data_IF_209095454040
#
_entry.id   IF_209095454040
#
_cell.length_a   1.000
_cell.length_b   1.000
_cell.length_c   1.000
_cell.angle_alpha   90.00
_cell.angle_beta   90.00
_cell.angle_gamma   90.00
#
_symmetry.space_group_name_H-M   'P 1'
#
loop_
_entity.id
_entity.type
_entity.pdbx_description
1 polymer ?
2 non-polymer ?
3 water ?
#
# COMPACT_ATOMS: atom_id res chain seq x y z
N UNK A 1 0.37 37.92 -15.82
CA UNK A 1 -0.12 38.71 -17.00
C UNK A 1 -0.67 37.81 -18.11
N UNK A 2 -0.26 38.07 -19.37
CA UNK A 2 -0.67 37.22 -20.51
C UNK A 2 0.17 35.94 -20.63
N UNK A 3 -0.43 34.78 -20.35
CA UNK A 3 0.28 33.50 -20.45
C UNK A 3 1.28 33.28 -19.33
N UNK A 4 2.44 32.74 -19.68
CA UNK A 4 3.43 32.24 -18.71
C UNK A 4 4.79 32.36 -19.40
N UNK A 5 5.82 32.78 -18.68
CA UNK A 5 7.16 32.91 -19.26
C UNK A 5 7.90 31.61 -19.17
N UNK A 6 8.94 31.45 -20.00
CA UNK A 6 9.82 30.27 -20.04
C UNK A 6 10.33 30.11 -18.62
N UNK A 7 10.64 31.25 -17.99
CA UNK A 7 11.21 31.18 -16.66
C UNK A 7 10.26 30.57 -15.62
N UNK A 8 8.99 30.94 -15.65
CA UNK A 8 8.08 30.39 -14.61
C UNK A 8 7.77 28.91 -14.89
N UNK A 9 7.86 28.48 -16.16
CA UNK A 9 7.71 27.07 -16.44
C UNK A 9 8.85 26.29 -15.73
N UNK A 10 10.11 26.73 -15.92
CA UNK A 10 11.23 26.10 -15.24
C UNK A 10 11.03 25.97 -13.78
N UNK A 11 10.46 27.00 -13.17
CA UNK A 11 10.20 26.96 -11.72
C UNK A 11 9.10 25.98 -11.37
N UNK A 12 8.04 25.92 -12.20
CA UNK A 12 6.95 25.00 -11.93
C UNK A 12 7.49 23.55 -12.07
N UNK A 13 8.36 23.34 -13.06
CA UNK A 13 8.82 22.00 -13.32
C UNK A 13 9.72 21.56 -12.16
N UNK A 14 10.65 22.45 -11.78
CA UNK A 14 11.58 22.15 -10.66
C UNK A 14 10.85 21.80 -9.34
N UNK A 15 9.82 22.52 -9.04
CA UNK A 15 9.04 22.24 -7.86
C UNK A 15 8.27 20.91 -7.98
N UNK A 16 7.76 20.62 -9.18
CA UNK A 16 6.99 19.43 -9.31
C UNK A 16 7.91 18.23 -9.12
N UNK A 17 9.14 18.36 -9.60
CA UNK A 17 10.10 17.26 -9.50
C UNK A 17 10.57 17.13 -8.08
N UNK A 18 10.66 18.23 -7.37
CA UNK A 18 11.09 18.10 -5.99
C UNK A 18 9.97 17.34 -5.19
N UNK A 19 8.72 17.74 -5.38
CA UNK A 19 7.57 16.96 -4.81
C UNK A 19 7.56 15.49 -5.28
N UNK A 20 7.80 15.25 -6.56
CA UNK A 20 7.86 13.90 -7.04
C UNK A 20 8.88 13.12 -6.24
N UNK A 21 10.04 13.73 -5.98
CA UNK A 21 11.06 12.97 -5.33
C UNK A 21 10.82 12.76 -3.83
N UNK A 22 9.84 13.43 -3.22
CA UNK A 22 9.56 13.20 -1.77
C UNK A 22 8.57 12.02 -1.64
N UNK A 23 8.96 10.87 -2.16
CA UNK A 23 8.10 9.67 -2.15
C UNK A 23 6.74 9.99 -2.77
N UNK A 24 6.78 10.80 -3.83
CA UNK A 24 5.63 11.17 -4.69
C UNK A 24 4.62 12.08 -4.07
N UNK A 25 4.29 11.88 -2.79
CA UNK A 25 3.12 12.57 -2.20
C UNK A 25 3.46 13.44 -1.01
N UNK A 26 4.68 13.38 -0.48
CA UNK A 26 5.14 14.40 0.44
C UNK A 26 4.67 14.14 1.89
N UNK A 27 4.26 12.91 2.25
CA UNK A 27 3.81 12.64 3.63
C UNK A 27 4.67 11.56 4.25
N UNK A 28 5.07 11.74 5.49
CA UNK A 28 5.85 10.72 6.18
C UNK A 28 5.03 9.41 6.22
N UNK A 29 5.70 8.28 6.07
CA UNK A 29 5.06 6.95 6.02
C UNK A 29 5.52 6.21 7.24
N UNK A 30 4.62 5.96 8.19
CA UNK A 30 5.03 5.27 9.43
C UNK A 30 5.01 3.75 9.29
N UNK A 31 4.51 3.26 8.15
CA UNK A 31 4.49 1.85 7.78
C UNK A 31 5.74 1.44 6.93
N UNK A 32 6.62 2.37 6.62
CA UNK A 32 7.73 2.06 5.74
C UNK A 32 8.69 1.19 6.50
N UNK A 33 8.96 0.02 5.98
CA UNK A 33 9.85 -0.92 6.67
C UNK A 33 11.21 -0.32 6.95
N UNK A 34 11.83 0.37 5.99
CA UNK A 34 13.19 0.91 6.23
C UNK A 34 13.15 1.97 7.33
N UNK A 35 11.99 2.56 7.57
CA UNK A 35 11.87 3.58 8.64
C UNK A 35 11.67 2.88 10.00
N UNK A 36 11.55 1.54 10.05
CA UNK A 36 11.44 0.81 11.34
C UNK A 36 10.10 0.10 11.54
N UNK A 37 9.20 0.14 10.55
CA UNK A 37 7.97 -0.59 10.63
C UNK A 37 8.17 -2.09 10.32
N UNK A 38 7.20 -2.94 10.66
CA UNK A 38 7.29 -4.33 10.27
C UNK A 38 5.93 -4.88 10.25
N UNK A 39 5.81 -6.04 9.64
CA UNK A 39 4.58 -6.74 9.56
C UNK A 39 4.57 -7.75 10.72
N UNK A 40 3.42 -8.01 11.33
CA UNK A 40 3.27 -9.08 12.31
C UNK A 40 2.86 -10.33 11.54
N UNK A 41 3.87 -11.14 11.16
CA UNK A 41 3.74 -12.33 10.27
C UNK A 41 2.62 -13.21 10.69
N UNK A 42 2.67 -13.55 11.97
CA UNK A 42 1.64 -14.30 12.68
C UNK A 42 0.21 -13.72 12.53
N UNK A 43 0.09 -12.42 12.25
CA UNK A 43 -1.20 -11.79 12.01
C UNK A 43 -1.26 -11.24 10.54
N UNK A 44 -1.35 -12.15 9.57
CA UNK A 44 -1.41 -11.85 8.14
C UNK A 44 -2.05 -13.01 7.39
N UNK A 45 -2.89 -12.74 6.40
CA UNK A 45 -3.26 -13.81 5.51
C UNK A 45 -2.03 -14.63 5.08
N UNK A 46 -2.28 -15.90 4.77
CA UNK A 46 -1.26 -16.73 4.17
C UNK A 46 -0.91 -16.24 2.77
N UNK A 47 0.38 -16.27 2.47
CA UNK A 47 0.94 -15.80 1.22
C UNK A 47 0.60 -16.77 0.14
N UNK A 48 0.31 -16.25 -1.03
CA UNK A 48 -0.05 -17.06 -2.17
C UNK A 48 1.00 -16.88 -3.26
N UNK A 49 1.51 -17.97 -3.83
CA UNK A 49 2.53 -17.81 -4.85
C UNK A 49 1.86 -17.51 -6.21
N UNK A 50 2.02 -16.30 -6.77
CA UNK A 50 1.39 -16.04 -8.08
C UNK A 50 2.16 -16.66 -9.27
N UNK A 51 3.45 -16.98 -9.08
CA UNK A 51 4.30 -17.46 -10.17
C UNK A 51 4.33 -19.02 -10.20
N UNK A 52 3.23 -19.66 -9.80
CA UNK A 52 3.11 -21.14 -9.78
C UNK A 52 3.29 -21.82 -11.15
N UNK A 53 2.43 -21.43 -12.10
CA UNK A 53 2.45 -21.90 -13.49
C UNK A 53 3.82 -21.75 -14.19
N UNK A 54 4.78 -21.10 -13.54
CA UNK A 54 6.10 -20.89 -14.13
C UNK A 54 7.11 -21.54 -13.24
N UNK A 55 6.82 -21.58 -11.94
CA UNK A 55 7.72 -22.17 -10.95
C UNK A 55 7.72 -23.68 -11.09
N UNK A 56 6.59 -24.20 -11.54
CA UNK A 56 6.48 -25.58 -11.91
C UNK A 56 6.96 -25.66 -13.35
N UNK A 57 6.10 -25.27 -14.29
CA UNK A 57 6.28 -25.50 -15.73
C UNK A 57 7.60 -24.96 -16.37
N UNK A 58 8.50 -24.39 -15.55
CA UNK A 58 9.88 -24.01 -15.97
C UNK A 58 10.99 -24.23 -14.91
N UNK A 59 10.65 -24.20 -13.62
CA UNK A 59 11.64 -24.38 -12.54
C UNK A 59 11.61 -23.36 -11.40
N UNK A 60 12.29 -23.68 -10.29
CA UNK A 60 12.49 -22.77 -9.14
C UNK A 60 13.89 -22.17 -9.29
N UNK A 61 14.01 -20.91 -9.81
CA UNK A 61 15.35 -20.27 -9.80
C UNK A 61 16.04 -20.40 -8.46
N UNK A 62 17.36 -20.33 -8.46
CA UNK A 62 18.10 -20.65 -7.27
C UNK A 62 18.13 -19.51 -6.26
N UNK A 63 17.98 -18.27 -6.76
CA UNK A 63 17.95 -17.00 -5.97
C UNK A 63 16.53 -16.64 -5.59
N UNK A 64 15.57 -17.39 -6.13
CA UNK A 64 14.14 -17.09 -6.05
C UNK A 64 13.53 -17.23 -4.65
N UNK A 65 12.78 -16.18 -4.25
CA UNK A 65 11.98 -16.20 -3.02
C UNK A 65 10.58 -15.65 -3.15
N UNK A 66 9.63 -16.32 -2.50
CA UNK A 66 8.24 -15.87 -2.56
C UNK A 66 8.17 -14.45 -2.00
N UNK A 67 7.30 -13.65 -2.61
CA UNK A 67 6.95 -12.31 -2.15
C UNK A 67 6.15 -12.43 -0.85
N UNK A 68 6.73 -12.03 0.29
CA UNK A 68 6.06 -12.11 1.61
C UNK A 68 5.40 -10.83 2.04
N UNK A 69 4.69 -10.85 3.16
CA UNK A 69 3.87 -9.71 3.48
C UNK A 69 4.67 -8.40 3.66
N UNK A 70 5.96 -8.48 4.01
CA UNK A 70 6.72 -7.25 4.22
C UNK A 70 6.87 -6.43 2.97
N UNK A 71 6.61 -7.02 1.81
CA UNK A 71 6.78 -6.37 0.53
C UNK A 71 5.85 -5.16 0.50
N UNK A 72 4.73 -5.16 1.26
CA UNK A 72 3.80 -4.05 1.19
C UNK A 72 4.37 -2.84 1.91
N UNK A 73 5.48 -3.02 2.64
CA UNK A 73 6.11 -1.95 3.38
C UNK A 73 7.37 -1.51 2.63
N UNK A 74 7.48 -1.84 1.33
CA UNK A 74 8.74 -1.59 0.61
C UNK A 74 8.49 -0.81 -0.62
N UNK A 75 9.32 0.20 -0.90
CA UNK A 75 8.86 1.11 -1.93
C UNK A 75 8.97 0.60 -3.36
N UNK A 76 9.74 -0.44 -3.64
CA UNK A 76 9.82 -0.91 -5.05
C UNK A 76 8.46 -1.49 -5.46
N UNK A 77 7.82 -0.85 -6.42
CA UNK A 77 6.58 -1.32 -6.92
C UNK A 77 6.61 -1.63 -8.40
N UNK A 78 7.76 -2.00 -8.95
CA UNK A 78 7.74 -2.65 -10.29
C UNK A 78 6.82 -3.87 -10.37
N UNK A 79 6.28 -4.18 -11.56
CA UNK A 79 5.33 -5.32 -11.71
C UNK A 79 5.85 -6.58 -11.07
N UNK A 80 5.01 -7.25 -10.30
CA UNK A 80 5.48 -8.46 -9.58
C UNK A 80 5.93 -8.12 -8.15
N UNK A 81 6.24 -6.87 -7.84
CA UNK A 81 6.76 -6.61 -6.48
C UNK A 81 5.62 -6.27 -5.51
N UNK A 82 4.71 -7.22 -5.34
CA UNK A 82 3.46 -7.11 -4.60
C UNK A 82 3.35 -8.41 -3.81
N UNK A 83 2.73 -8.28 -2.67
CA UNK A 83 2.37 -9.42 -1.87
C UNK A 83 1.01 -9.90 -2.27
N UNK A 84 0.92 -11.18 -2.61
CA UNK A 84 -0.35 -11.80 -3.01
C UNK A 84 -0.95 -12.75 -1.95
N UNK A 85 -2.25 -12.64 -1.69
CA UNK A 85 -2.95 -13.67 -0.95
C UNK A 85 -4.06 -14.29 -1.83
N UNK A 86 -4.50 -15.47 -1.41
CA UNK A 86 -5.52 -16.26 -2.14
C UNK A 86 -6.94 -15.65 -2.11
N UNK A 87 -7.66 -15.61 -3.23
CA UNK A 87 -9.03 -15.07 -3.20
C UNK A 87 -9.08 -13.56 -2.91
N UNK A 88 -10.29 -12.99 -2.78
CA UNK A 88 -10.46 -11.55 -2.64
C UNK A 88 -10.50 -10.98 -1.21
N UNK A 89 -10.26 -11.79 -0.18
CA UNK A 89 -10.27 -11.26 1.19
C UNK A 89 -8.97 -11.62 1.84
N UNK A 90 -8.43 -10.74 2.69
CA UNK A 90 -7.06 -10.93 3.19
C UNK A 90 -6.80 -9.75 4.11
N UNK A 91 -5.72 -9.78 4.87
CA UNK A 91 -5.46 -8.70 5.82
C UNK A 91 -4.01 -8.79 6.17
N UNK A 92 -3.45 -7.66 6.58
CA UNK A 92 -2.13 -7.70 7.15
C UNK A 92 -2.14 -6.74 8.31
N UNK A 93 -1.34 -7.05 9.30
CA UNK A 93 -1.23 -6.21 10.47
C UNK A 93 0.17 -5.65 10.51
N UNK A 94 0.24 -4.34 10.72
CA UNK A 94 1.48 -3.65 10.63
C UNK A 94 1.77 -3.00 11.94
N UNK A 95 3.01 -3.18 12.40
CA UNK A 95 3.48 -2.40 13.52
C UNK A 95 4.27 -1.24 12.98
N UNK A 96 3.77 -0.04 13.24
CA UNK A 96 4.32 1.21 12.72
C UNK A 96 5.66 1.56 13.36
N UNK A 97 6.43 2.39 12.68
CA UNK A 97 7.72 2.82 13.23
C UNK A 97 7.56 3.76 14.43
N UNK A 98 6.41 4.40 14.61
CA UNK A 98 6.21 5.20 15.84
C UNK A 98 4.75 5.14 16.18
N UNK A 99 4.42 5.47 17.44
CA UNK A 99 2.99 5.58 17.82
C UNK A 99 2.48 6.90 17.26
N UNK A 100 1.36 6.89 16.54
CA UNK A 100 0.90 8.09 15.87
C UNK A 100 -0.60 8.19 15.97
N UNK A 101 -1.13 9.39 15.77
CA UNK A 101 -2.54 9.48 15.47
C UNK A 101 -2.71 9.43 13.96
N UNK A 102 -3.43 8.43 13.44
CA UNK A 102 -3.52 8.23 12.02
C UNK A 102 -4.54 9.13 11.39
N UNK A 103 -4.14 9.73 10.28
CA UNK A 103 -4.97 10.71 9.54
C UNK A 103 -5.21 10.26 8.12
N UNK A 104 -4.37 9.37 7.57
CA UNK A 104 -4.59 8.97 6.16
C UNK A 104 -3.87 7.67 5.89
N UNK A 105 -4.28 6.89 4.88
CA UNK A 105 -3.41 5.79 4.42
C UNK A 105 -3.25 5.95 2.92
N UNK A 106 -2.23 5.31 2.35
CA UNK A 106 -2.09 5.29 0.95
C UNK A 106 -1.97 3.85 0.52
N UNK A 107 -2.62 3.58 -0.59
CA UNK A 107 -2.51 2.28 -1.21
C UNK A 107 -2.15 2.53 -2.70
N UNK A 108 -1.24 1.77 -3.25
CA UNK A 108 -0.98 1.90 -4.67
C UNK A 108 -0.94 0.54 -5.33
N UNK A 109 -1.17 0.54 -6.64
CA UNK A 109 -1.07 -0.67 -7.44
C UNK A 109 -0.31 -0.38 -8.70
N UNK A 110 0.22 -1.40 -9.36
CA UNK A 110 0.89 -1.21 -10.65
C UNK A 110 -0.10 -0.60 -11.63
N UNK A 111 0.37 0.30 -12.50
CA UNK A 111 -0.47 1.01 -13.47
C UNK A 111 -0.98 0.05 -14.57
N UNK A 112 -2.21 0.24 -15.02
CA UNK A 112 -2.71 -0.50 -16.18
C UNK A 112 -1.76 -0.59 -17.36
N UNK A 113 -1.14 0.53 -17.73
CA UNK A 113 -0.23 0.52 -18.89
C UNK A 113 0.87 -0.54 -18.78
N UNK A 114 1.22 -0.96 -17.56
CA UNK A 114 2.32 -1.91 -17.39
C UNK A 114 1.85 -3.36 -17.14
N UNK A 115 0.53 -3.60 -17.22
CA UNK A 115 -0.01 -4.96 -17.00
C UNK A 115 -0.49 -5.59 -18.32
N UNK A 116 -0.41 -6.93 -18.42
CA UNK A 116 -1.01 -7.59 -19.59
C UNK A 116 -2.50 -7.18 -19.80
N UNK A 117 -2.85 -6.81 -21.03
CA UNK A 117 -4.23 -6.44 -21.36
C UNK A 117 -4.77 -5.19 -20.66
N UNK A 118 -3.87 -4.44 -20.00
CA UNK A 118 -4.23 -3.19 -19.33
C UNK A 118 -5.32 -3.39 -18.25
N UNK A 119 -5.33 -4.55 -17.62
CA UNK A 119 -6.31 -4.71 -16.59
C UNK A 119 -5.57 -5.13 -15.36
N UNK A 120 -6.15 -4.86 -14.22
CA UNK A 120 -5.47 -5.08 -12.98
C UNK A 120 -6.48 -5.71 -12.07
N UNK A 121 -6.95 -6.88 -12.45
CA UNK A 121 -8.15 -7.37 -11.80
C UNK A 121 -7.81 -7.87 -10.42
N UNK A 122 -6.52 -8.12 -10.19
CA UNK A 122 -6.09 -8.54 -8.86
C UNK A 122 -5.82 -7.37 -7.89
N UNK A 123 -6.10 -6.13 -8.29
CA UNK A 123 -5.90 -5.03 -7.36
C UNK A 123 -6.94 -5.10 -6.23
N UNK A 124 -6.61 -4.62 -5.04
CA UNK A 124 -7.65 -4.62 -4.03
C UNK A 124 -8.74 -3.66 -4.43
N UNK A 125 -9.93 -3.81 -3.85
CA UNK A 125 -11.04 -2.88 -4.14
C UNK A 125 -11.47 -2.27 -2.83
N UNK A 126 -12.42 -2.89 -2.11
CA UNK A 126 -12.95 -2.31 -0.86
C UNK A 126 -12.02 -2.79 0.19
N UNK A 127 -11.70 -1.92 1.13
CA UNK A 127 -10.88 -2.36 2.21
C UNK A 127 -11.18 -1.55 3.47
N UNK A 128 -10.63 -1.95 4.61
CA UNK A 128 -10.80 -1.16 5.83
C UNK A 128 -9.52 -1.09 6.59
N UNK A 129 -9.41 -0.08 7.45
CA UNK A 129 -8.24 0.05 8.30
C UNK A 129 -8.66 0.02 9.78
N UNK A 130 -8.00 -0.81 10.62
CA UNK A 130 -8.30 -0.91 12.04
C UNK A 130 -7.08 -0.52 12.88
N UNK A 131 -7.27 0.17 14.01
CA UNK A 131 -6.17 0.41 14.94
C UNK A 131 -6.31 -0.50 16.16
N UNK A 132 -5.19 -0.97 16.73
CA UNK A 132 -5.20 -1.82 17.90
C UNK A 132 -4.41 -1.00 18.89
N UNK A 133 -5.00 -0.55 19.99
CA UNK A 133 -4.24 0.38 20.85
C UNK A 133 -3.27 -0.34 21.80
N UNK A 134 -3.48 -1.64 21.97
CA UNK A 134 -2.60 -2.46 22.77
C UNK A 134 -1.80 -3.39 21.86
N UNK A 135 -0.67 -3.83 22.40
CA UNK A 135 0.14 -4.87 21.79
C UNK A 135 -0.60 -6.22 21.66
N UNK A 136 -1.18 -6.74 22.76
CA UNK A 136 -1.91 -8.04 22.74
C UNK A 136 -3.19 -7.87 21.95
N UNK A 137 -2.98 -7.67 20.65
CA UNK A 137 -3.98 -7.15 19.75
C UNK A 137 -5.05 -8.20 19.39
N UNK A 138 -6.18 -8.15 20.10
CA UNK A 138 -7.33 -8.98 19.77
C UNK A 138 -8.47 -8.11 19.25
N UNK A 139 -8.67 -6.95 19.85
CA UNK A 139 -9.79 -6.10 19.46
C UNK A 139 -9.50 -4.88 18.57
N UNK A 140 -9.99 -4.91 17.32
CA UNK A 140 -9.76 -3.82 16.39
C UNK A 140 -10.88 -2.80 16.36
N UNK A 141 -10.49 -1.53 16.39
CA UNK A 141 -11.38 -0.39 16.13
C UNK A 141 -11.32 0.08 14.69
N UNK A 142 -12.46 0.14 14.02
CA UNK A 142 -12.55 0.54 12.64
C UNK A 142 -12.13 2.01 12.53
N UNK A 143 -11.04 2.29 11.80
CA UNK A 143 -10.65 3.66 11.52
C UNK A 143 -11.29 4.19 10.24
N UNK A 144 -11.54 3.33 9.25
CA UNK A 144 -12.23 3.80 8.05
C UNK A 144 -12.35 2.70 7.03
N UNK A 145 -13.27 2.88 6.08
CA UNK A 145 -13.50 1.93 5.04
C UNK A 145 -13.31 2.72 3.78
N UNK A 146 -12.73 2.09 2.77
CA UNK A 146 -12.49 2.82 1.52
C UNK A 146 -12.48 1.85 0.35
N UNK A 147 -12.45 2.41 -0.83
CA UNK A 147 -12.38 1.61 -2.06
C UNK A 147 -11.20 2.07 -2.89
N UNK A 148 -10.35 1.15 -3.30
CA UNK A 148 -9.29 1.48 -4.25
C UNK A 148 -9.91 1.42 -5.65
N UNK A 149 -9.74 2.48 -6.41
CA UNK A 149 -10.47 2.66 -7.60
C UNK A 149 -9.59 2.21 -8.75
N UNK A 150 -9.97 1.15 -9.46
CA UNK A 150 -9.07 0.64 -10.49
C UNK A 150 -8.96 1.57 -11.71
N UNK A 151 -9.84 2.56 -11.83
CA UNK A 151 -9.75 3.50 -12.96
C UNK A 151 -9.09 4.77 -12.53
N UNK A 152 -8.72 4.84 -11.26
CA UNK A 152 -8.00 6.01 -10.76
C UNK A 152 -6.50 5.95 -10.97
N UNK A 153 -5.78 6.84 -10.30
CA UNK A 153 -4.34 6.91 -10.39
C UNK A 153 -3.70 5.77 -9.61
N UNK A 154 -2.48 5.36 -10.04
CA UNK A 154 -1.89 4.17 -9.42
C UNK A 154 -1.75 4.37 -7.92
N UNK A 155 -1.29 5.53 -7.48
CA UNK A 155 -1.20 5.81 -6.01
C UNK A 155 -2.43 6.55 -5.55
N UNK A 156 -3.15 6.02 -4.55
CA UNK A 156 -4.34 6.71 -4.04
C UNK A 156 -4.22 6.90 -2.55
N UNK A 157 -4.55 8.08 -2.08
CA UNK A 157 -4.49 8.36 -0.64
C UNK A 157 -5.93 8.52 -0.08
N UNK A 158 -6.12 8.10 1.16
CA UNK A 158 -7.46 8.00 1.82
C UNK A 158 -7.39 8.66 3.17
N UNK A 159 -8.19 9.70 3.34
CA UNK A 159 -8.17 10.45 4.62
C UNK A 159 -9.29 9.95 5.50
N UNK A 160 -9.00 9.66 6.76
CA UNK A 160 -10.01 9.22 7.71
C UNK A 160 -10.96 10.41 7.93
N UNK A 161 -12.26 10.17 7.91
CA UNK A 161 -13.22 11.25 8.22
C UNK A 161 -13.29 11.56 9.74
N UNK A 162 -12.79 12.72 10.12
CA UNK A 162 -12.77 13.12 11.53
C UNK A 162 -12.29 12.01 12.50
N UNK A 163 -10.98 11.71 12.49
CA UNK A 163 -10.45 10.73 13.46
C UNK A 163 -10.64 11.20 14.89
N UNK A 164 -10.68 10.30 15.87
CA UNK A 164 -10.51 10.72 17.26
C UNK A 164 -9.09 11.20 17.36
N UNK A 165 -8.65 11.57 18.54
CA UNK A 165 -7.25 11.82 18.73
C UNK A 165 -6.56 10.55 19.23
N UNK A 166 -7.21 9.40 19.14
CA UNK A 166 -6.55 8.16 19.64
C UNK A 166 -5.24 7.87 18.86
N UNK A 167 -4.22 7.40 19.57
CA UNK A 167 -2.97 7.09 18.93
C UNK A 167 -2.80 5.59 18.91
N UNK A 168 -2.01 5.15 17.93
CA UNK A 168 -1.82 3.73 17.66
C UNK A 168 -0.46 3.51 17.12
N UNK A 169 0.05 2.33 17.44
CA UNK A 169 1.25 1.81 16.86
C UNK A 169 1.02 0.50 16.10
N UNK A 170 -0.20 -0.02 16.10
CA UNK A 170 -0.42 -1.24 15.34
C UNK A 170 -1.72 -1.03 14.59
N UNK A 171 -1.73 -1.34 13.30
CA UNK A 171 -2.85 -1.07 12.42
C UNK A 171 -3.02 -2.28 11.51
N UNK A 172 -4.23 -2.53 11.05
CA UNK A 172 -4.43 -3.61 10.11
C UNK A 172 -5.03 -3.10 8.83
N UNK A 173 -4.53 -3.63 7.72
CA UNK A 173 -5.13 -3.47 6.46
C UNK A 173 -5.90 -4.73 6.14
N UNK A 174 -7.21 -4.54 5.90
CA UNK A 174 -8.11 -5.65 5.71
C UNK A 174 -8.77 -5.45 4.42
N UNK A 175 -8.44 -6.31 3.48
CA UNK A 175 -9.02 -6.22 2.12
C UNK A 175 -10.38 -7.00 2.08
N UNK A 176 -11.44 -6.33 1.61
CA UNK A 176 -12.81 -6.91 1.59
C UNK A 176 -13.20 -7.47 0.24
N UNK A 177 -12.83 -6.80 -0.84
CA UNK A 177 -13.03 -7.38 -2.17
C UNK A 177 -11.83 -7.04 -3.06
N UNK A 178 -11.71 -7.73 -4.20
CA UNK A 178 -10.77 -7.29 -5.23
C UNK A 178 -11.41 -6.81 -6.52
N UNK A 179 -10.65 -6.56 -7.56
CA UNK A 179 -11.28 -6.14 -8.77
C UNK A 179 -11.65 -7.32 -9.62
N UNK A 180 -11.89 -8.48 -8.99
CA UNK A 180 -12.53 -9.58 -9.72
C UNK A 180 -11.61 -10.69 -10.18
N UNK A 181 -10.33 -10.65 -9.83
CA UNK A 181 -9.49 -11.79 -10.11
C UNK A 181 -9.94 -12.94 -9.26
N UNK A 182 -10.18 -14.10 -9.89
CA UNK A 182 -10.79 -15.26 -9.25
C UNK A 182 -9.83 -16.06 -8.39
N UNK A 183 -8.52 -15.82 -8.51
CA UNK A 183 -7.52 -16.59 -7.73
C UNK A 183 -6.80 -15.88 -6.59
N UNK A 184 -6.51 -14.59 -6.78
CA UNK A 184 -5.74 -13.86 -5.75
C UNK A 184 -5.85 -12.35 -5.82
N UNK A 185 -5.42 -11.72 -4.74
CA UNK A 185 -5.32 -10.29 -4.67
C UNK A 185 -3.85 -9.97 -4.37
N UNK A 186 -3.33 -8.93 -5.05
CA UNK A 186 -1.94 -8.58 -4.85
C UNK A 186 -1.87 -7.13 -4.39
N UNK A 187 -1.08 -6.93 -3.34
CA UNK A 187 -0.90 -5.59 -2.70
C UNK A 187 0.50 -5.01 -3.00
N UNK A 188 0.62 -3.88 -3.70
CA UNK A 188 1.98 -3.35 -4.04
C UNK A 188 2.60 -2.57 -2.85
N UNK A 189 1.90 -1.60 -2.29
CA UNK A 189 2.49 -0.84 -1.17
C UNK A 189 1.38 -0.15 -0.42
N UNK A 190 1.48 -0.28 0.88
CA UNK A 190 0.55 0.29 1.83
C UNK A 190 1.32 1.29 2.73
N UNK A 191 0.80 2.50 2.90
CA UNK A 191 1.48 3.49 3.71
C UNK A 191 0.47 4.00 4.71
N UNK A 192 0.98 4.48 5.85
CA UNK A 192 0.19 4.99 6.93
C UNK A 192 0.79 6.32 7.30
N UNK A 193 -0.05 7.36 7.29
CA UNK A 193 0.36 8.74 7.59
C UNK A 193 -0.35 9.25 8.83
N UNK A 194 0.26 10.14 9.61
CA UNK A 194 -0.47 10.70 10.75
C UNK A 194 0.39 11.63 11.56
N UNK A 195 0.05 11.90 12.82
CA UNK A 195 0.89 12.86 13.62
C UNK A 195 1.55 12.14 14.76
N UNK A 196 2.85 12.31 14.95
CA UNK A 196 3.59 11.60 15.97
C UNK A 196 3.50 12.31 17.35
N UNK A 197 4.32 11.92 18.34
CA UNK A 197 4.52 12.63 19.65
C UNK A 197 5.24 13.96 19.47
N UNK A 198 5.29 14.73 20.56
CA UNK A 198 5.71 16.13 20.52
C UNK A 198 4.65 16.94 19.84
X LIG B 1 6.36 -3.29 -2.75
#
# INVERSE_FOLDING_TARGET
GPGVTEEQVHHIVKQALQRYSEDRIGLADYALESGGASVISTRCSETYETKTALLSLFGIPLWYHSQSPRVILQPDVHPGNCWAFQGPQGFAVVRLSARIRPTAVTLEHVPKALSPNSTISSAPKDFAIFGFDEDLQQEGTLLGKFTYDQDGEPIQTFHFQAPTMATYQVVELRILTNWGHPEYTCIYRFRVHGEPAH
K K
#
